data_IF_419888089000
#
_entry.id   IF_419888089000
#
_cell.length_a   1.000
_cell.length_b   1.000
_cell.length_c   1.000
_cell.angle_alpha   90.00
_cell.angle_beta   90.00
_cell.angle_gamma   90.00
#
_symmetry.space_group_name_H-M   'P 1'
#
loop_
_entity.id
_entity.type
_entity.pdbx_description
1 polymer ?
#
# COMPACT_ATOMS: atom_id res chain seq x y z
N UNK A 1 17.97 -0.91 -2.06
CA UNK A 1 16.17 -0.85 -2.05
C UNK A 1 15.74 -1.96 -2.75
N UNK A 2 14.72 -2.47 -1.99
CA UNK A 2 13.76 -3.69 -2.62
C UNK A 2 12.45 -3.61 -2.94
N UNK A 3 12.79 -3.30 -4.73
CA UNK A 3 11.65 -2.80 -5.65
C UNK A 3 10.66 -4.33 -6.16
N UNK A 4 10.71 -5.00 -6.31
CA UNK A 4 9.70 -6.32 -6.33
C UNK A 4 9.88 -7.25 -5.96
N UNK A 5 9.30 -7.99 -5.19
CA UNK A 5 9.25 -9.59 -4.99
C UNK A 5 8.41 -10.48 -6.21
N UNK A 6 9.19 -11.66 -6.24
CA UNK A 6 8.79 -13.05 -6.97
C UNK A 6 8.86 -14.08 -6.08
N UNK A 7 7.83 -14.33 -5.70
CA UNK A 7 7.62 -15.98 -4.61
C UNK A 7 6.41 -16.99 -4.48
N UNK A 8 6.63 -17.42 -3.50
CA UNK A 8 5.42 -18.23 -2.74
C UNK A 8 4.75 -17.43 -1.45
N UNK A 9 3.48 -17.15 -1.94
CA UNK A 9 2.83 -16.51 -0.37
C UNK A 9 2.57 -17.80 0.54
N UNK A 10 3.25 -17.91 1.64
CA UNK A 10 3.21 -18.55 2.95
C UNK A 10 2.28 -18.44 3.62
N UNK A 11 2.13 -17.02 3.98
CA UNK A 11 0.66 -17.09 5.31
C UNK A 11 0.33 -15.36 4.46
N UNK A 12 -1.25 -15.25 4.83
CA UNK A 12 -2.04 -14.71 4.54
C UNK A 12 -2.86 -13.52 5.95
N UNK A 13 -2.42 -12.78 6.13
CA UNK A 13 -2.87 -12.48 7.64
C UNK A 13 -2.91 -10.44 7.58
N UNK A 14 -3.98 -10.33 7.06
CA UNK A 14 -4.27 -8.62 6.90
C UNK A 14 -3.74 -8.01 8.01
N UNK A 15 -3.02 -6.71 7.72
CA UNK A 15 -2.71 -6.12 6.65
C UNK A 15 -1.15 -6.35 5.76
N UNK A 16 -0.86 -7.86 6.64
CA UNK A 16 0.41 -8.22 6.40
C UNK A 16 0.43 -9.62 5.29
N UNK A 17 1.11 -9.90 4.54
CA UNK A 17 1.33 -10.95 4.04
C UNK A 17 2.77 -11.48 3.61
N UNK A 18 3.25 -12.41 4.17
CA UNK A 18 4.56 -13.47 4.28
C UNK A 18 4.41 -14.00 2.52
N UNK A 19 5.76 -13.96 2.28
CA UNK A 19 6.39 -14.23 0.73
C UNK A 19 7.35 -14.76 1.43
N UNK A 20 7.65 -15.73 0.36
CA UNK A 20 9.04 -16.77 0.62
C UNK A 20 9.56 -16.43 -1.09
N UNK A 21 10.78 -15.81 -0.94
CA UNK A 21 11.39 -15.31 -2.21
C UNK A 21 13.20 -16.23 -2.13
N UNK A 22 13.27 -17.41 -2.35
CA UNK A 22 14.55 -17.99 -3.04
C UNK A 22 15.16 -18.34 -1.16
N UNK A 23 14.06 -18.97 -0.42
CA UNK A 23 14.13 -19.24 0.81
C UNK A 23 14.39 -18.42 1.86
N UNK A 24 13.80 -17.05 1.69
CA UNK A 24 13.69 -15.90 2.90
C UNK A 24 12.66 -15.75 2.72
N UNK A 25 11.70 -15.22 3.97
CA UNK A 25 10.79 -14.91 3.86
C UNK A 25 10.31 -12.98 4.01
N UNK A 26 9.89 -12.35 3.61
CA UNK A 26 8.99 -11.41 3.79
C UNK A 26 8.30 -10.77 4.35
N UNK A 27 8.06 -10.54 5.50
CA UNK A 27 6.83 -9.98 6.09
C UNK A 27 6.18 -8.58 4.86
N UNK A 28 5.19 -8.27 4.33
CA UNK A 28 5.26 -7.17 3.59
C UNK A 28 3.68 -6.98 3.63
N UNK A 29 3.66 -5.03 4.19
CA UNK A 29 2.00 -4.55 4.06
C UNK A 29 1.68 -4.06 3.22
N UNK A 30 0.24 -4.57 3.02
CA UNK A 30 -0.21 -4.12 1.83
C UNK A 30 -1.57 -3.31 2.18
N UNK A 31 -2.11 -2.57 1.18
CA UNK A 31 -3.85 -2.06 0.70
C UNK A 31 -4.57 -3.33 1.29
N UNK A 32 -5.40 -3.18 1.84
CA UNK A 32 -6.94 -3.93 1.85
C UNK A 32 -6.83 -4.89 0.62
N UNK A 33 -6.95 -3.93 -0.54
CA UNK A 33 -7.74 -3.72 -2.01
C UNK A 33 -6.29 -4.34 -2.54
N UNK A 34 -5.36 -4.45 -2.53
CA UNK A 34 -4.24 -5.34 -3.15
C UNK A 34 -4.31 -6.38 -2.60
N UNK A 35 -4.33 -6.57 -1.21
CA UNK A 35 -4.40 -7.43 -0.22
C UNK A 35 -5.43 -9.07 -1.04
N UNK A 36 -6.72 -8.93 -1.18
CA UNK A 36 -7.79 -9.07 -1.46
C UNK A 36 -7.61 -9.96 -2.62
N UNK A 37 -6.86 -9.22 -3.33
CA UNK A 37 -6.78 -9.25 -5.22
C UNK A 37 -5.27 -10.28 -5.46
N UNK A 38 -4.29 -10.85 -3.99
CA UNK A 38 -3.27 -11.57 -4.10
C UNK A 38 -4.04 -13.26 -4.44
N UNK A 39 -3.45 -13.69 -5.31
CA UNK A 39 -3.67 -15.85 -5.47
C UNK A 39 -3.81 -16.27 -3.72
N UNK A 40 -3.95 -17.55 -3.54
CA UNK A 40 -4.00 -18.16 -2.08
C UNK A 40 -2.40 -18.61 -1.66
N UNK A 41 -2.59 -18.71 -0.66
CA UNK A 41 -1.10 -19.26 0.09
C UNK A 41 -1.11 -20.67 -0.65
N UNK A 42 0.57 -21.04 -0.92
CA UNK A 42 0.89 -21.92 -1.35
C UNK A 42 0.98 -21.58 -3.25
N UNK A 43 0.92 -20.22 -3.60
CA UNK A 43 0.74 -20.04 -5.34
C UNK A 43 1.66 -19.04 -4.92
N UNK A 44 2.23 -18.98 -6.24
CA UNK A 44 3.56 -17.66 -6.62
C UNK A 44 2.70 -16.49 -6.91
N UNK A 45 3.36 -15.31 -5.94
CA UNK A 45 2.80 -13.45 -6.56
C UNK A 45 4.31 -12.81 -7.08
N UNK A 46 3.62 -12.16 -7.42
CA UNK A 46 4.64 -11.09 -7.40
C UNK A 46 4.22 -9.53 -7.05
N UNK A 47 4.86 -8.71 -6.18
CA UNK A 47 4.89 -7.71 -5.53
C UNK A 47 5.77 -6.60 -5.81
N UNK A 48 5.27 -5.26 -6.23
CA UNK A 48 5.60 -4.15 -6.60
C UNK A 48 6.18 -3.84 -4.83
N UNK A 49 7.40 -3.51 -4.33
CA UNK A 49 7.41 -3.02 -3.04
C UNK A 49 8.50 -1.87 -2.93
N UNK A 50 7.60 -0.64 -1.58
CA UNK A 50 8.53 0.29 -1.63
C UNK A 50 9.07 0.26 0.42
N UNK A 51 10.60 0.15 0.25
CA UNK A 51 11.21 -0.54 0.81
C UNK A 51 11.77 0.85 2.15
N UNK A 52 11.07 1.24 3.18
CA UNK A 52 11.48 1.83 4.22
C UNK A 52 12.67 1.14 5.01
N UNK A 53 13.75 2.10 5.55
CA UNK A 53 14.33 1.99 7.03
C UNK A 53 14.24 2.94 7.25
N UNK A 54 14.07 2.68 8.89
CA UNK A 54 13.94 3.86 9.58
C UNK A 54 15.21 3.52 10.94
N UNK A 55 15.75 4.23 11.70
CA UNK A 55 16.33 3.79 13.05
C UNK A 55 16.05 2.52 13.83
N UNK A 56 14.85 1.96 14.06
CA UNK A 56 14.56 1.23 14.50
C UNK A 56 13.50 0.31 13.98
N UNK A 57 13.47 0.18 12.22
CA UNK A 57 13.02 -0.98 11.95
C UNK A 57 13.27 -0.73 10.21
N UNK A 58 12.84 -1.70 9.56
CA UNK A 58 12.90 -2.29 7.73
C UNK A 58 11.59 -2.73 7.58
N UNK A 59 10.86 -1.86 6.96
CA UNK A 59 9.35 -1.93 6.46
C UNK A 59 9.50 -2.25 5.11
N UNK A 60 8.37 -3.34 4.69
CA UNK A 60 8.41 -3.45 3.15
C UNK A 60 6.69 -2.93 3.25
N UNK A 61 6.26 -2.17 2.04
CA UNK A 61 4.71 -2.23 1.90
C UNK A 61 4.94 -2.55 0.20
N UNK A 62 3.71 -3.01 -0.12
CA UNK A 62 3.58 -4.15 -1.11
C UNK A 62 2.56 -3.62 -1.78
N UNK A 63 2.18 -3.76 -3.60
CA UNK A 63 1.21 -3.29 -4.17
C UNK A 63 1.23 -4.61 -5.25
N UNK A 64 -0.06 -4.45 -5.61
CA UNK A 64 -0.15 -5.37 -7.06
C UNK A 64 0.25 -5.08 -8.14
N UNK A 65 -0.07 -3.62 -8.37
CA UNK A 65 0.57 -3.03 -9.60
C UNK A 65 1.92 -1.79 -9.62
N UNK A 66 2.62 -1.30 -10.97
CA UNK A 66 3.45 0.04 -10.49
C UNK A 66 2.91 1.06 -10.46
N UNK A 67 1.30 1.42 -10.57
CA UNK A 67 0.58 2.37 -10.36
C UNK A 67 0.06 2.58 -8.83
N UNK A 68 -0.20 1.50 -8.21
CA UNK A 68 -0.74 1.69 -6.76
C UNK A 68 0.91 1.82 -5.59
N UNK A 69 1.79 1.26 -6.00
CA UNK A 69 3.12 2.05 -5.86
C UNK A 69 3.31 3.48 -5.74
N UNK A 70 3.09 3.96 -7.09
CA UNK A 70 3.52 5.00 -7.66
C UNK A 70 2.59 6.31 -6.56
N UNK A 71 1.29 5.78 -6.19
CA UNK A 71 0.26 7.14 -6.24
C UNK A 71 0.87 6.71 -4.24
N UNK A 72 1.29 5.68 -3.53
CA UNK A 72 1.56 5.17 -2.47
C UNK A 72 3.28 6.21 -2.32
N UNK A 73 3.75 5.97 -3.02
CA UNK A 73 4.91 7.04 -2.57
C UNK A 73 4.58 8.73 -3.21
N UNK A 74 3.65 8.61 -3.39
CA UNK A 74 3.06 10.31 -3.62
C UNK A 74 2.63 10.71 -2.76
N UNK A 75 1.73 9.96 -2.09
CA UNK A 75 0.73 10.05 -1.17
C UNK A 75 1.99 10.82 0.71
N UNK A 76 3.03 9.24 0.83
CA UNK A 76 3.78 9.66 1.89
C UNK A 76 4.41 10.85 1.27
N UNK A 77 4.60 11.69 0.34
CA UNK A 77 5.24 13.01 0.42
C UNK A 77 4.79 14.29 0.80
N UNK A 78 3.32 14.01 1.04
CA UNK A 78 2.33 15.21 1.35
C UNK A 78 2.70 14.79 2.97
N UNK A 79 2.86 16.75 3.38
CA UNK A 79 2.74 16.57 4.94
C UNK A 79 1.81 16.56 5.83
N UNK A 80 2.14 15.52 6.39
CA UNK A 80 0.94 15.02 7.44
C UNK A 80 0.82 13.53 7.51
N UNK A 81 0.65 12.61 6.14
CA UNK A 81 0.47 11.68 5.29
C UNK A 81 1.42 10.52 5.75
N UNK A 82 1.52 9.55 6.56
CA UNK A 82 2.74 8.77 6.93
C UNK A 82 2.20 7.45 6.19
N UNK A 83 2.93 6.58 6.11
CA UNK A 83 2.78 5.40 5.61
C UNK A 83 1.31 4.32 5.71
N UNK A 84 1.77 4.62 7.13
CA UNK A 84 -0.43 3.67 7.66
C UNK A 84 -1.11 4.44 7.19
N UNK A 85 -1.39 5.84 7.25
CA UNK A 85 -2.56 6.54 6.29
C UNK A 85 -2.17 6.31 5.28
N UNK A 86 -1.73 6.05 4.13
CA UNK A 86 -1.25 6.15 2.61
C UNK A 86 -1.99 4.96 2.49
N UNK A 87 -1.24 3.73 3.38
CA UNK A 87 -2.17 1.86 2.99
C UNK A 87 -3.83 2.07 3.63
N UNK A 88 -4.11 2.95 4.32
CA UNK A 88 -5.72 3.29 4.74
C UNK A 88 -6.09 3.47 3.58
N UNK A 89 -5.76 4.95 3.16
CA UNK A 89 -6.32 5.46 1.94
C UNK A 89 -7.03 4.80 0.83
N UNK A 90 -5.34 3.83 0.36
CA UNK A 90 -5.49 3.06 -0.60
C UNK A 90 -5.88 1.65 -0.26
N UNK A 91 -6.40 1.39 0.83
CA UNK A 91 -7.80 0.55 1.20
C UNK A 91 -9.11 0.67 1.27
N UNK A 92 -9.50 2.06 1.30
CA UNK A 92 -10.81 2.21 1.60
C UNK A 92 -11.24 3.05 -0.60
N UNK A 93 -10.28 3.29 -0.80
CA UNK A 93 -10.45 3.69 -2.57
C UNK A 93 -9.40 3.22 -3.16
N UNK A 94 -9.98 2.77 -4.75
CA UNK A 94 -8.90 2.04 -5.12
C UNK A 94 -8.12 3.36 -6.12
N UNK A 95 -6.75 3.30 -6.52
CA UNK A 95 -5.86 3.83 -6.92
C UNK A 95 -6.45 5.15 -7.88
N UNK A 96 -7.53 4.17 -8.89
CA UNK A 96 -8.06 5.23 -9.83
C UNK A 96 -8.74 5.89 -9.42
N UNK A 97 -9.92 5.86 -8.55
CA UNK A 97 -11.29 6.46 -7.81
C UNK A 97 -10.16 7.53 -6.87
N UNK A 98 -8.69 7.47 -6.04
CA UNK A 98 -8.04 8.64 -5.40
C UNK A 98 -7.60 9.67 -6.48
N UNK A 99 -7.34 9.16 -7.61
CA UNK A 99 -7.21 9.72 -8.28
C UNK A 99 -7.98 10.90 -8.98
N UNK A 100 -9.19 10.15 -9.46
CA UNK A 100 -10.19 10.95 -10.39
C UNK A 100 -10.98 12.30 -8.89
N UNK A 101 -10.72 11.29 -7.40
CA UNK A 101 -11.69 12.48 -6.59
C UNK A 101 -10.19 13.69 -6.14
N UNK A 102 -8.97 13.60 -6.98
CA UNK A 102 -8.41 14.97 -6.03
C UNK A 102 -8.63 15.61 -7.24
N UNK A 103 -8.79 15.28 -8.56
CA UNK A 103 -8.74 15.48 -9.91
C UNK A 103 -9.53 16.18 -10.12
N UNK A 104 -10.70 15.48 -9.52
CA UNK A 104 -12.22 16.66 -9.67
C UNK A 104 -12.38 17.60 -8.13
N UNK A 105 -11.45 18.10 -7.23
CA UNK A 105 -11.70 18.36 -5.92
C UNK A 105 -12.52 17.78 -5.33
N UNK A 106 -12.89 16.90 -5.34
CA UNK A 106 -14.32 15.79 -4.75
C UNK A 106 -13.60 15.70 -2.99
N UNK A 107 -13.52 17.15 -2.23
CA UNK A 107 -13.36 16.64 -0.64
C UNK A 107 -13.44 16.11 0.37
N UNK A 108 -15.44 16.03 -0.16
CA UNK A 108 -16.46 15.08 0.62
C UNK A 108 -15.61 13.49 0.23
N UNK A 109 -15.25 13.03 -0.69
CA UNK A 109 -15.23 12.06 -1.02
C UNK A 109 -13.98 11.45 -0.19
N UNK A 110 -12.84 12.51 -0.23
CA UNK A 110 -11.30 12.38 0.63
C UNK A 110 -11.87 12.51 2.19
N UNK A 111 -12.22 12.88 2.59
CA UNK A 111 -12.68 13.36 4.29
C UNK A 111 -13.50 11.87 4.55
N UNK A 112 -13.93 11.25 4.04
CA UNK A 112 -14.64 9.45 4.30
C UNK A 112 -13.34 9.04 4.70
N UNK A 113 -12.39 8.87 3.93
CA UNK A 113 -11.18 8.23 4.16
C UNK A 113 -10.37 8.23 5.58
N UNK A 114 -10.41 7.07 6.25
CA UNK A 114 -9.86 6.78 8.08
C UNK A 114 -8.60 7.75 8.14
N UNK A 115 -8.94 8.10 8.68
CA UNK A 115 -7.89 9.29 9.11
C UNK A 115 -7.41 10.77 8.21
N UNK A 116 -8.29 10.92 7.26
CA UNK A 116 -8.13 11.91 6.53
C UNK A 116 -9.47 12.82 7.00
N UNK A 117 -8.43 14.13 7.40
CA UNK A 117 -9.59 15.37 8.00
C UNK A 117 -9.49 16.49 7.00
N UNK A 118 -10.63 16.97 6.77
CA UNK A 118 -10.63 18.30 6.23
C UNK A 118 -9.59 19.16 5.29
N UNK A 119 -8.78 19.86 6.28
CA UNK A 119 -7.15 20.32 6.09
C UNK A 119 -6.45 19.32 5.19
N UNK A 120 -6.66 18.04 5.35
CA UNK A 120 -5.25 17.16 4.64
C UNK A 120 -6.01 17.05 3.51
N UNK A 121 -7.32 17.04 3.50
CA UNK A 121 -8.33 16.64 2.03
C UNK A 121 -8.59 17.76 0.75
N UNK A 122 -8.07 19.08 1.35
CA UNK A 122 -8.13 20.03 0.41
C UNK A 122 -6.69 20.99 0.44
N UNK A 123 -5.97 19.88 0.45
CA UNK A 123 -4.05 20.24 0.58
C UNK A 123 -3.68 18.79 -0.76
#
# INVERSE_FOLDING_TARGET
MIGRLRGIIIEKQPPLVLIEVGGVGYEVHMPMTCFYELPEAGQEAIVFTHFVVREDAQLLYGFNNKQERTLFKELIKTNGVGPKLALAILSGMSAQQFVNAVEREEVGALVKLPGIGKKTAER
#
